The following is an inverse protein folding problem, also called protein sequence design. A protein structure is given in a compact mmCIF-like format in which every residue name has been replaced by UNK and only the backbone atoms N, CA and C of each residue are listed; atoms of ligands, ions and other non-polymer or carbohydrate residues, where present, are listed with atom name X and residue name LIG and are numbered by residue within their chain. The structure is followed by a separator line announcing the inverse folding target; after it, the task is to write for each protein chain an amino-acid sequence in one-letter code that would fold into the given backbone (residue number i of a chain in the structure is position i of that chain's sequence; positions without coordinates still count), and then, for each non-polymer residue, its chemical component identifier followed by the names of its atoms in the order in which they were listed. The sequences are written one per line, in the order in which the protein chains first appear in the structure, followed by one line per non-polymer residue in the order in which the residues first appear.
data_IF_465071723274
#
_entry.id   IF_465071723274
#
_cell.length_a   1.000
_cell.length_b   1.000
_cell.length_c   1.000
_cell.angle_alpha   90.00
_cell.angle_beta   90.00
_cell.angle_gamma   90.00
#
_symmetry.space_group_name_H-M   'P 1'
#
loop_
_entity.id
_entity.type
_entity.pdbx_description
1 polymer ?
#
# COMPACT_ATOMS: atom_id res chain seq x y z
N UNK A 1 13.31 24.38 -75.07
CA UNK A 1 13.13 25.83 -74.63
C UNK A 1 11.52 26.35 -73.90
N UNK A 2 11.86 25.94 -72.46
CA UNK A 2 10.91 26.78 -71.53
C UNK A 2 9.76 27.07 -71.83
N UNK A 3 8.67 26.72 -70.74
CA UNK A 3 7.84 27.12 -69.39
C UNK A 3 7.59 26.79 -68.93
N UNK A 4 8.03 26.86 -67.17
CA UNK A 4 7.22 26.50 -66.07
C UNK A 4 5.75 27.64 -66.00
N UNK A 5 4.70 26.35 -65.64
CA UNK A 5 3.65 27.33 -65.14
C UNK A 5 3.48 26.82 -63.48
N UNK A 6 4.00 27.68 -62.41
CA UNK A 6 4.09 28.10 -60.89
C UNK A 6 2.66 28.40 -60.54
N UNK A 7 1.67 26.87 -59.99
CA UNK A 7 0.74 27.32 -59.49
C UNK A 7 0.69 27.07 -57.91
N UNK A 8 0.13 27.82 -57.26
CA UNK A 8 -0.07 27.96 -55.65
C UNK A 8 1.09 26.87 -54.83
N UNK A 9 1.36 27.66 -53.57
CA UNK A 9 2.09 27.02 -52.55
C UNK A 9 1.18 26.80 -51.14
N UNK A 10 1.19 25.87 -50.28
CA UNK A 10 0.15 25.81 -49.38
C UNK A 10 0.93 25.22 -48.56
N UNK A 11 2.02 25.87 -47.75
CA UNK A 11 2.24 25.44 -46.21
C UNK A 11 1.06 25.44 -45.56
N UNK A 12 0.60 24.25 -45.14
CA UNK A 12 -0.19 23.76 -44.45
C UNK A 12 0.44 23.00 -42.79
N UNK A 13 0.99 24.57 -42.04
CA UNK A 13 1.64 24.59 -41.07
C UNK A 13 0.30 24.01 -40.62
N UNK A 14 1.01 21.98 -39.96
CA UNK A 14 -0.28 22.08 -38.41
C UNK A 14 0.28 22.41 -37.70
N UNK A 15 0.19 23.03 -36.66
CA UNK A 15 0.69 23.92 -35.41
C UNK A 15 -0.10 22.76 -34.70
N UNK A 16 0.55 21.14 -34.04
CA UNK A 16 -0.02 20.21 -33.11
C UNK A 16 0.23 20.77 -32.11
N UNK A 17 -0.92 21.57 -31.58
CA UNK A 17 -1.02 21.84 -29.66
C UNK A 17 -0.51 20.90 -29.28
N UNK A 18 -0.14 20.35 -28.59
CA UNK A 18 0.57 18.97 -27.70
C UNK A 18 -0.66 19.41 -26.91
N UNK A 19 -1.58 19.64 -26.30
CA UNK A 19 -2.08 19.69 -24.84
C UNK A 19 -1.30 18.79 -24.06
N UNK A 20 -0.41 19.23 -22.95
CA UNK A 20 0.28 18.72 -22.09
C UNK A 20 -1.31 18.45 -21.24
N UNK A 21 -1.97 17.01 -21.22
CA UNK A 21 -2.55 16.49 -20.31
C UNK A 21 -1.86 16.34 -18.91
N UNK A 22 -1.80 17.06 -17.77
CA UNK A 22 -1.63 16.90 -16.39
C UNK A 22 -1.82 15.46 -16.07
N UNK A 23 -0.55 14.66 -16.03
CA UNK A 23 -0.49 13.49 -15.76
C UNK A 23 -0.38 13.45 -14.25
N UNK A 24 -2.00 12.84 -13.60
CA UNK A 24 -2.64 13.16 -12.85
C UNK A 24 -1.41 12.40 -11.94
N UNK A 25 -0.65 12.81 -10.90
CA UNK A 25 0.07 12.40 -9.49
C UNK A 25 -0.65 11.50 -8.75
N UNK A 26 -0.50 10.17 -8.79
CA UNK A 26 -1.25 9.87 -7.67
C UNK A 26 -0.50 9.84 -6.17
N UNK A 27 -1.12 11.41 -5.51
CA UNK A 27 -0.47 11.08 -4.80
C UNK A 27 -1.90 11.16 -3.18
N UNK A 28 -1.41 9.99 -2.58
CA UNK A 28 -2.54 10.10 -1.62
C UNK A 28 -1.94 10.03 -0.12
N UNK A 29 -3.12 10.01 0.40
CA UNK A 29 -2.90 9.56 2.42
C UNK A 29 -3.15 8.24 2.45
N UNK A 30 -1.80 7.24 2.78
CA UNK A 30 -2.00 6.03 2.73
C UNK A 30 -1.93 5.86 4.53
N UNK A 31 -1.99 4.52 4.77
CA UNK A 31 -1.33 4.09 6.14
C UNK A 31 -0.13 3.12 5.88
N UNK A 32 0.99 3.45 6.66
CA UNK A 32 2.12 2.85 5.73
C UNK A 32 2.69 2.16 7.83
N UNK A 33 3.26 0.92 7.23
CA UNK A 33 3.58 -0.41 8.34
C UNK A 33 5.09 -0.29 7.74
N UNK A 34 6.23 -0.41 8.82
CA UNK A 34 7.99 -0.19 8.56
C UNK A 34 8.37 -1.58 9.09
N UNK A 35 8.97 -2.61 8.70
CA UNK A 35 9.11 -4.16 9.09
C UNK A 35 10.79 -3.67 8.82
N UNK A 36 11.79 -3.90 9.76
CA UNK A 36 13.31 -4.36 9.62
C UNK A 36 13.27 -5.37 8.93
N UNK A 37 14.05 -5.62 8.18
CA UNK A 37 14.47 -6.69 7.02
C UNK A 37 14.86 -8.09 8.17
N UNK A 38 13.99 -8.98 7.86
CA UNK A 38 13.99 -10.30 8.91
C UNK A 38 12.91 -10.41 9.68
N UNK A 39 12.41 -9.18 10.33
CA UNK A 39 11.41 -8.94 11.11
C UNK A 39 10.03 -9.47 11.17
N UNK A 40 9.10 -10.00 11.52
CA UNK A 40 8.11 -9.95 11.21
C UNK A 40 6.91 -8.98 12.45
N UNK A 41 7.76 -8.06 12.93
CA UNK A 41 6.87 -6.39 13.76
C UNK A 41 7.30 -5.36 12.92
N UNK A 42 6.77 -4.59 13.30
CA UNK A 42 6.59 -3.45 12.57
C UNK A 42 7.33 -2.32 13.77
N UNK A 43 8.34 -1.95 12.86
CA UNK A 43 8.79 -0.67 14.46
C UNK A 43 8.09 0.64 14.22
N UNK A 44 7.34 1.12 12.91
CA UNK A 44 7.07 2.26 13.13
C UNK A 44 5.34 1.63 11.81
N UNK A 45 4.35 2.54 12.53
CA UNK A 45 2.96 2.87 12.23
C UNK A 45 1.99 3.75 12.17
N UNK A 46 1.91 4.16 11.00
CA UNK A 46 1.26 5.29 11.08
C UNK A 46 0.54 5.78 9.43
N UNK A 47 0.00 7.28 9.63
CA UNK A 47 -0.57 8.06 8.30
C UNK A 47 0.66 8.02 7.90
N UNK A 48 0.89 8.03 5.99
CA UNK A 48 1.55 8.18 5.33
C UNK A 48 1.37 9.24 4.05
N UNK A 49 2.21 9.88 3.58
CA UNK A 49 1.82 10.58 2.35
C UNK A 49 2.65 9.38 1.27
N UNK A 50 2.12 8.76 0.33
CA UNK A 50 2.06 8.23 -1.17
C UNK A 50 2.15 8.70 -2.57
N UNK A 51 3.33 8.92 -3.01
CA UNK A 51 3.05 9.73 -4.75
C UNK A 51 3.81 8.96 -5.05
N UNK A 52 3.16 8.62 -6.81
CA UNK A 52 3.70 8.08 -7.86
C UNK A 52 3.57 9.04 -9.26
N UNK A 53 4.71 9.08 -9.66
CA UNK A 53 4.82 9.83 -10.39
C UNK A 53 5.91 9.89 -11.96
N UNK A 54 5.91 9.37 -12.88
CA UNK A 54 6.91 9.38 -14.41
C UNK A 54 7.59 8.23 -13.77
N UNK A 55 6.49 6.90 -12.99
CA UNK A 55 7.74 6.06 -12.17
C UNK A 55 7.66 6.18 -11.08
N UNK A 56 8.57 7.02 -10.85
CA UNK A 56 9.31 7.58 -9.57
C UNK A 56 8.61 7.22 -8.30
N UNK A 57 8.71 6.62 -7.58
CA UNK A 57 8.22 6.79 -5.85
C UNK A 57 8.52 7.24 -4.93
N UNK A 58 7.76 8.35 -3.85
CA UNK A 58 7.89 8.71 -3.04
C UNK A 58 6.85 8.64 -1.57
N UNK A 59 7.98 8.06 -0.97
CA UNK A 59 6.56 7.81 0.71
C UNK A 59 7.27 8.79 1.45
N UNK A 60 6.17 9.69 2.33
CA UNK A 60 6.82 10.34 3.22
C UNK A 60 6.10 9.57 4.38
N UNK A 61 6.68 9.37 5.02
CA UNK A 61 6.43 8.54 6.50
C UNK A 61 6.36 9.04 7.89
N UNK A 62 4.89 9.14 8.29
CA UNK A 62 5.44 9.42 9.77
C UNK A 62 6.44 9.30 10.14
N UNK A 63 6.96 10.93 11.04
CA UNK A 63 8.30 11.19 11.83
C UNK A 63 9.27 11.94 10.46
N UNK A 64 8.68 12.33 9.33
CA UNK A 64 9.50 12.96 8.67
C UNK A 64 10.29 12.85 7.35
N UNK A 65 10.86 10.73 7.45
CA UNK A 65 11.62 10.00 6.92
C UNK A 65 11.27 10.35 5.44
N UNK A 66 11.57 10.65 4.79
CA UNK A 66 11.16 10.62 3.18
C UNK A 66 11.84 9.13 2.51
N UNK A 67 11.51 8.63 1.96
CA UNK A 67 11.87 7.69 0.88
C UNK A 67 11.77 8.07 -0.48
N UNK A 68 12.49 8.07 -1.28
CA UNK A 68 12.49 8.31 -2.53
C UNK A 68 12.94 6.55 -3.58
N UNK A 69 12.39 6.11 -4.33
CA UNK A 69 12.49 5.19 -5.47
C UNK A 69 12.48 5.82 -6.80
N UNK A 70 13.48 5.29 -7.12
CA UNK A 70 13.40 5.71 -8.45
C UNK A 70 13.34 4.17 -9.76
N UNK A 71 12.55 4.25 -10.46
CA UNK A 71 12.37 2.86 -11.33
C UNK A 71 13.64 2.63 -12.00
N UNK A 72 13.80 1.26 -11.79
CA UNK A 72 14.50 0.43 -12.83
C UNK A 72 13.79 0.58 -14.34
N UNK A 73 14.20 1.11 -15.25
CA UNK A 73 13.81 1.24 -16.41
C UNK A 73 14.05 0.02 -17.41
N UNK A 74 14.47 -0.96 -17.00
CA UNK A 74 15.02 -2.30 -18.02
C UNK A 74 13.68 -3.24 -17.06
N UNK A 75 13.22 -2.82 -15.56
CA UNK A 75 12.86 -4.31 -15.30
C UNK A 75 11.56 -3.35 -14.32
N UNK A 76 10.44 -4.14 -14.88
CA UNK A 76 9.17 -3.67 -14.03
C UNK A 76 9.14 -4.26 -12.71
N UNK A 77 8.71 -3.10 -11.93
CA UNK A 77 8.45 -3.16 -10.30
C UNK A 77 9.93 -3.21 -9.45
N UNK A 78 10.88 -3.29 -10.32
CA UNK A 78 12.56 -3.01 -9.69
C UNK A 78 12.73 -1.38 -9.52
N UNK A 79 13.11 -0.99 -8.49
CA UNK A 79 13.72 0.45 -8.51
C UNK A 79 15.24 0.64 -7.18
N UNK A 80 15.63 1.34 -7.56
CA UNK A 80 16.98 1.94 -6.88
C UNK A 80 16.37 2.84 -5.42
N UNK A 81 17.24 2.55 -4.25
CA UNK A 81 16.66 4.20 -3.36
C UNK A 81 17.66 4.69 -3.27
N UNK A 82 17.89 6.18 -2.63
CA UNK A 82 18.61 7.43 -2.62
C UNK A 82 19.71 7.20 -2.63
N UNK A 83 20.35 5.45 -2.39
CA UNK A 83 21.56 5.20 -2.10
C UNK A 83 22.19 4.27 -3.49
N UNK A 84 21.06 3.81 -3.81
CA UNK A 84 21.33 3.05 -5.01
C UNK A 84 21.18 1.78 -5.01
N UNK A 85 20.83 1.36 -3.93
CA UNK A 85 20.51 0.05 -3.72
C UNK A 85 19.26 -0.50 -4.23
N UNK A 86 19.22 -1.39 -4.42
CA UNK A 86 18.12 -1.78 -5.00
C UNK A 86 16.82 -2.41 -4.02
N UNK A 87 15.78 -2.29 -4.98
CA UNK A 87 14.26 -2.65 -4.14
C UNK A 87 13.37 -2.67 -5.08
N UNK A 88 12.24 -3.64 -4.59
CA UNK A 88 11.79 -4.25 -5.12
C UNK A 88 9.90 -3.98 -4.82
N UNK A 89 9.10 -3.66 -5.86
CA UNK A 89 7.64 -3.36 -5.63
C UNK A 89 6.84 -4.73 -5.72
N UNK A 90 6.05 -5.03 -4.78
CA UNK A 90 4.97 -6.04 -4.97
C UNK A 90 3.51 -5.68 -4.41
N UNK A 91 2.56 -6.03 -5.19
CA UNK A 91 1.20 -5.41 -5.23
C UNK A 91 0.94 -6.64 -3.98
N UNK A 92 -0.29 -6.09 -3.32
CA UNK A 92 -1.16 -6.46 -2.15
C UNK A 92 -2.20 -7.15 -2.88
N UNK A 93 -2.46 -8.44 -2.72
CA UNK A 93 -3.84 -8.80 -3.02
C UNK A 93 -4.90 -8.14 -2.54
N UNK A 94 -5.80 -8.28 -3.50
CA UNK A 94 -7.47 -7.05 -3.30
C UNK A 94 -7.24 -5.77 -3.81
N UNK A 95 -5.89 -5.40 -4.47
CA UNK A 95 -5.53 -3.97 -4.72
C UNK A 95 -5.90 -3.25 -3.15
N UNK A 96 -5.61 -4.09 -2.20
CA UNK A 96 -5.42 -3.51 -0.87
C UNK A 96 -4.03 -2.02 -0.60
N UNK A 97 -3.00 -2.41 -1.16
CA UNK A 97 -1.77 -1.61 -1.26
C UNK A 97 -0.59 -2.10 -2.20
N UNK A 98 0.50 -1.68 -1.64
CA UNK A 98 1.38 -2.15 -2.13
C UNK A 98 2.78 -2.27 -1.11
N UNK A 99 4.10 -3.27 -1.26
CA UNK A 99 4.90 -3.19 -0.89
C UNK A 99 5.95 -2.91 -1.19
N UNK A 100 7.28 -2.17 -0.88
CA UNK A 100 8.64 -1.73 -0.94
C UNK A 100 9.13 -2.64 -0.37
N UNK A 101 10.19 -3.51 -0.74
CA UNK A 101 11.59 -3.94 0.05
C UNK A 101 12.44 -3.53 -0.58
N UNK A 102 12.73 -3.19 0.56
CA UNK A 102 14.56 -2.26 0.78
C UNK A 102 15.41 -3.51 0.99
N UNK A 103 16.83 -3.31 1.05
CA UNK A 103 17.69 -4.18 1.81
C UNK A 103 17.40 -4.20 2.99
N UNK A 104 17.70 -2.87 3.97
CA UNK A 104 17.40 -3.11 5.32
C UNK A 104 15.68 -3.19 6.32
N UNK A 105 14.79 -2.97 4.88
CA UNK A 105 13.47 -2.85 5.73
C UNK A 105 12.31 -3.26 4.57
N UNK A 106 10.89 -3.62 5.06
CA UNK A 106 9.97 -3.51 3.64
C UNK A 106 9.03 -2.43 4.53
N UNK A 107 8.46 -1.54 3.29
CA UNK A 107 7.35 -0.51 3.78
C UNK A 107 6.03 -0.67 2.92
N UNK A 108 4.97 -1.26 3.91
CA UNK A 108 3.83 -1.89 3.69
C UNK A 108 3.17 -0.59 3.36
N UNK A 109 2.69 -0.30 2.20
CA UNK A 109 1.73 1.06 2.14
C UNK A 109 0.08 0.73 1.60
N UNK A 110 -0.64 0.76 2.54
CA UNK A 110 -2.07 0.46 2.55
C UNK A 110 -2.98 1.63 2.52
N UNK A 111 -4.01 1.22 1.32
CA UNK A 111 -5.17 2.40 0.96
C UNK A 111 -5.94 2.76 2.18
N UNK A 112 -5.87 1.52 2.99
CA UNK A 112 -6.84 1.27 4.23
C UNK A 112 -6.54 2.53 4.88
N UNK A 113 -6.92 3.53 5.49
CA UNK A 113 -6.65 4.54 6.32
C UNK A 113 -7.57 4.73 7.57
N UNK A 114 -8.79 4.12 7.62
CA UNK A 114 -9.64 4.50 8.57
C UNK A 114 -8.79 3.86 10.05
N UNK A 115 -7.90 3.22 10.25
CA UNK A 115 -7.52 3.04 11.31
C UNK A 115 -6.97 4.57 12.38
N UNK A 116 -6.75 5.64 11.32
CA UNK A 116 -6.01 6.84 11.79
C UNK A 116 -7.17 7.96 11.33
N UNK A 117 -8.35 7.97 10.36
CA UNK A 117 -9.44 8.84 10.47
C UNK A 117 -9.77 9.47 11.94
N UNK A 118 -9.17 10.80 12.05
CA UNK A 118 -10.07 11.96 13.04
C UNK A 118 -11.36 11.68 13.17
N UNK A 119 -12.25 11.58 14.14
CA UNK A 119 -13.04 11.47 14.62
C UNK A 119 -13.51 9.98 14.69
N UNK A 120 -12.68 8.74 14.18
CA UNK A 120 -13.11 7.25 14.18
C UNK A 120 -13.13 7.25 15.96
N UNK A 121 -14.68 7.44 16.03
CA UNK A 121 -15.15 6.85 17.67
C UNK A 121 -14.75 5.58 17.66
N UNK A 122 -14.23 4.89 18.73
CA UNK A 122 -14.48 3.94 18.93
C UNK A 122 -15.62 3.43 19.45
N UNK A 123 -16.58 2.67 18.19
CA UNK A 123 -17.24 2.72 18.15
C UNK A 123 -17.67 1.25 19.06
N UNK A 124 -18.92 1.69 20.45
CA UNK A 124 -18.50 0.55 21.52
C UNK A 124 -19.36 -0.68 20.92
N UNK A 125 -20.15 -0.40 19.83
CA UNK A 125 -20.54 -1.62 19.60
C UNK A 125 -19.74 -2.29 18.96
N UNK A 126 -19.07 -3.83 19.85
CA UNK A 126 -19.50 -5.04 19.15
C UNK A 126 -20.74 -5.86 18.44
N UNK A 127 -20.85 -4.98 17.72
CA UNK A 127 -22.42 -5.69 17.14
C UNK A 127 -21.71 -6.41 16.31
N UNK A 128 -22.86 -7.94 17.15
CA UNK A 128 -22.57 -9.30 16.42
C UNK A 128 -22.82 -9.48 14.81
N UNK A 129 -23.70 -8.14 14.30
CA UNK A 129 -23.77 -8.01 12.76
C UNK A 129 -23.06 -8.24 12.00
N UNK A 130 -21.82 -8.47 11.61
CA UNK A 130 -21.03 -8.49 11.16
C UNK A 130 -19.81 -9.84 11.36
N UNK A 131 -19.15 -10.58 11.24
CA UNK A 131 -18.45 -11.25 11.48
C UNK A 131 -16.83 -10.36 10.90
N UNK A 132 -15.64 -10.04 11.94
CA UNK A 132 -14.58 -9.46 11.61
C UNK A 132 -14.25 -10.45 10.19
N UNK A 133 -13.70 -9.21 9.40
CA UNK A 133 -12.68 -10.24 8.16
C UNK A 133 -11.64 -10.58 8.17
N UNK A 134 -10.72 -11.39 8.18
CA UNK A 134 -9.55 -12.06 7.97
C UNK A 134 -8.89 -12.34 6.63
N UNK A 135 -8.00 -10.68 7.09
CA UNK A 135 -7.49 -10.33 5.96
C UNK A 135 -5.77 -10.64 5.68
N UNK A 136 -5.58 -12.10 4.49
CA UNK A 136 -4.20 -12.27 4.70
C UNK A 136 -3.08 -11.19 4.54
N UNK A 137 -2.08 -10.79 5.02
CA UNK A 137 -1.17 -9.88 4.65
C UNK A 137 0.04 -10.67 4.17
N UNK A 138 1.25 -9.92 3.68
CA UNK A 138 2.38 -10.44 3.40
C UNK A 138 3.04 -11.22 4.54
N UNK A 139 4.06 -11.51 4.16
CA UNK A 139 5.07 -12.15 5.25
C UNK A 139 4.16 -13.11 6.09
N UNK A 140 3.10 -13.55 5.42
CA UNK A 140 2.61 -14.69 6.29
C UNK A 140 1.70 -13.53 7.60
N UNK A 141 1.21 -12.46 7.62
CA UNK A 141 0.88 -11.67 8.65
C UNK A 141 -0.96 -11.73 8.52
N UNK A 142 -1.74 -11.82 9.43
CA UNK A 142 -3.03 -12.35 9.26
C UNK A 142 -3.69 -11.12 10.18
N UNK A 143 -4.42 -10.20 9.43
CA UNK A 143 -4.54 -9.01 10.19
C UNK A 143 -6.48 -9.37 10.24
N UNK A 144 -6.72 -9.53 11.26
CA UNK A 144 -8.47 -9.14 11.80
C UNK A 144 -8.97 -8.02 11.98
N UNK A 145 -9.91 -7.79 10.94
CA UNK A 145 -10.38 -6.34 10.13
C UNK A 145 -11.87 -6.11 11.04
N UNK A 146 -11.95 -5.45 11.67
CA UNK A 146 -13.35 -5.01 12.28
C UNK A 146 -13.97 -3.78 11.61
N UNK A 147 -15.41 -3.77 11.53
CA UNK A 147 -16.05 -2.42 11.04
C UNK A 147 -15.49 -0.97 11.84
N UNK A 148 -15.28 -0.12 11.01
CA UNK A 148 -14.29 0.81 11.74
C UNK A 148 -12.56 1.11 11.46
N UNK A 149 -12.37 1.54 12.52
CA UNK A 149 -10.50 1.76 12.90
C UNK A 149 -10.23 0.78 13.42
N UNK A 150 -10.49 -0.29 14.20
CA UNK A 150 -10.38 -1.93 15.20
C UNK A 150 -9.65 -2.76 13.75
N UNK A 151 -8.27 -3.04 13.91
CA UNK A 151 -7.32 -3.89 13.36
C UNK A 151 -6.50 -4.41 14.30
N UNK A 152 -6.59 -5.88 14.76
CA UNK A 152 -5.70 -6.73 15.27
C UNK A 152 -4.46 -7.72 14.21
N UNK A 153 -3.47 -7.34 14.40
CA UNK A 153 -2.33 -8.50 13.32
C UNK A 153 -1.80 -9.74 14.13
N UNK A 154 -1.92 -10.87 13.68
CA UNK A 154 -0.76 -12.00 14.02
C UNK A 154 -0.48 -12.31 13.21
N UNK A 155 1.00 -13.15 13.93
CA UNK A 155 2.06 -13.68 13.17
C UNK A 155 1.16 -15.10 11.78
N UNK A 156 2.23 -15.75 11.12
CA UNK A 156 1.79 -17.16 10.21
C UNK A 156 1.57 -18.15 11.20
N UNK A 157 1.33 -18.00 12.66
CA UNK A 157 1.33 -19.25 13.66
C UNK A 157 0.27 -18.48 14.47
N UNK A 158 -0.33 -17.58 14.14
CA UNK A 158 -1.68 -17.12 14.97
C UNK A 158 -1.25 -16.61 15.88
N UNK A 159 0.36 -15.90 16.67
CA UNK A 159 0.65 -14.85 17.39
C UNK A 159 0.18 -13.94 17.83
N UNK A 160 -0.39 -12.80 18.32
CA UNK A 160 -0.55 -11.41 18.70
C UNK A 160 0.82 -10.90 18.18
N UNK A 161 0.71 -10.19 17.42
CA UNK A 161 1.60 -8.78 16.79
C UNK A 161 1.29 -7.67 17.84
N UNK A 162 0.18 -6.77 17.04
CA UNK A 162 0.14 -5.64 17.39
C UNK A 162 -1.59 -5.95 17.25
N UNK A 163 -2.34 -4.29 17.34
CA UNK A 163 -3.55 -3.36 17.31
C UNK A 163 -3.38 -2.29 17.52
N UNK A 164 -4.95 -2.25 16.63
CA UNK A 164 -5.08 -0.38 16.88
C UNK A 164 -5.44 -0.09 17.82
N UNK A 165 -5.58 1.41 18.18
CA UNK A 165 -5.78 2.14 19.33
C UNK A 165 -7.10 2.12 19.68
N UNK A 166 -7.95 1.93 18.97
CA UNK A 166 -9.13 1.76 18.15
C UNK A 166 -10.11 0.35 19.12
N UNK A 167 -9.30 -0.35 18.83
CA UNK A 167 -9.60 -1.76 19.26
C UNK A 167 -9.13 -2.38 21.03
N UNK A 168 -11.12 -2.50 21.63
CA UNK A 168 -10.96 -2.54 22.76
C UNK A 168 -10.47 -3.94 23.39
N UNK A 169 -10.16 -4.50 24.76
CA UNK A 169 -9.95 -6.03 24.91
C UNK A 169 -10.61 -7.03 24.92
N UNK A 170 -12.13 -6.47 24.45
CA UNK A 170 -12.96 -7.83 23.93
C UNK A 170 -13.52 -7.82 22.18
N UNK A 171 -12.83 -6.85 21.38
CA UNK A 171 -12.33 -6.76 20.58
C UNK A 171 -10.80 -7.61 20.02
N UNK A 172 -9.98 -7.51 20.80
CA UNK A 172 -9.06 -8.45 20.82
C UNK A 172 -9.09 -9.95 21.00
N UNK A 173 -9.95 -10.21 21.61
CA UNK A 173 -10.20 -11.76 22.33
C UNK A 173 -11.21 -11.86 20.81
N UNK A 174 -11.80 -11.19 20.49
CA UNK A 174 -13.03 -11.82 19.52
C UNK A 174 -11.59 -12.20 18.42
N UNK A 175 -10.73 -11.32 17.97
CA UNK A 175 -10.07 -11.60 17.23
C UNK A 175 -8.83 -12.93 16.98
N UNK A 176 -8.43 -13.04 18.47
CA UNK A 176 -7.88 -14.13 18.90
C UNK A 176 -8.78 -15.63 18.63
N UNK A 177 -9.99 -15.39 19.09
CA UNK A 177 -10.85 -16.73 18.40
C UNK A 177 -11.14 -16.54 16.89
N UNK A 178 -11.08 -15.68 16.20
CA UNK A 178 -11.53 -15.98 14.89
C UNK A 178 -10.53 -16.61 13.71
N UNK A 179 -8.88 -15.72 14.32
CA UNK A 179 -8.34 -16.86 13.88
C UNK A 179 -7.43 -17.77 14.34
N UNK A 180 -7.55 -18.11 15.19
CA UNK A 180 -7.51 -20.00 15.76
C UNK A 180 -8.40 -20.74 15.42
N UNK A 181 -9.77 -20.21 15.02
CA UNK A 181 -10.56 -20.78 14.13
C UNK A 181 -10.13 -21.00 12.65
N UNK A 182 -9.54 -19.65 11.94
CA UNK A 182 -9.21 -19.72 10.40
C UNK A 182 -8.40 -20.69 10.14
N UNK A 183 -6.82 -21.03 11.33
CA UNK A 183 -6.06 -21.82 11.10
C UNK A 183 -6.19 -22.98 11.13
N UNK A 184 -7.29 -23.27 12.08
CA UNK A 184 -8.18 -25.13 12.41
C UNK A 184 -8.34 -25.24 11.11
N UNK A 185 -9.60 -24.10 10.18
CA UNK A 185 -10.10 -25.23 9.42
C UNK A 185 -9.05 -25.03 7.94
N UNK A 186 -7.83 -24.39 8.05
CA UNK A 186 -7.22 -24.32 6.98
C UNK A 186 -6.26 -25.40 7.15
N UNK A 187 -5.43 -25.51 8.34
CA UNK A 187 -5.23 -26.96 8.91
C UNK A 187 -5.82 -28.17 8.49
N UNK A 188 -7.30 -28.48 8.18
CA UNK A 188 -8.15 -29.08 8.30
C UNK A 188 -8.32 -29.25 6.44
N UNK A 189 -8.37 -28.54 5.24
CA UNK A 189 -8.20 -28.24 4.27
C UNK A 189 -7.06 -29.46 3.72
N UNK A 190 -6.16 -29.26 4.28
CA UNK A 190 -4.61 -29.75 3.92
C UNK A 190 -3.85 -31.43 4.11
N UNK A 191 -5.39 -32.18 4.49
CA UNK A 191 -5.53 -33.53 4.77
C UNK A 191 -6.39 -34.61 3.68
#
# INVERSE_FOLDING_TARGET
MTRLKILAASLLSVAAVAVASPALADTVDARCDVFPAGDDKATSSGLCTFSQRQGFVSIQLKGGQMIELKPNESTPNAFFDERGEPAKREMLEANRGQVYRLEKQSIFVFWDTAPYAKGASSGSGASMENPPEIVPLLLGIHQVKFDGACRVNFNKTGNYLSKTSACDAAKVGIAEDAIRRYFREQGSKTH
#
